data_IF_697469022611
#
_entry.id   IF_697469022611
#
_cell.length_a   1.000
_cell.length_b   1.000
_cell.length_c   1.000
_cell.angle_alpha   90.00
_cell.angle_beta   90.00
_cell.angle_gamma   90.00
#
_symmetry.space_group_name_H-M   'P 1'
#
loop_
_entity.id
_entity.type
_entity.pdbx_description
1 polymer ?
#
# COMPACT_ATOMS: atom_id res chain seq x y z
N UNK A 1 -19.01 15.24 33.02
CA UNK A 1 -17.65 15.72 32.92
C UNK A 1 -17.54 14.83 30.89
N UNK A 2 -17.42 15.54 30.28
CA UNK A 2 -16.95 14.93 28.39
C UNK A 2 -15.43 14.83 29.01
N UNK A 3 -14.88 13.81 28.42
CA UNK A 3 -12.90 13.47 28.43
C UNK A 3 -12.72 14.42 27.16
N UNK A 4 -11.88 15.04 27.10
CA UNK A 4 -10.95 15.60 26.16
C UNK A 4 -10.97 14.29 24.80
N UNK A 5 -11.83 14.12 23.68
CA UNK A 5 -12.11 13.12 23.05
C UNK A 5 -10.57 13.39 22.22
N UNK A 6 -9.64 12.23 22.69
CA UNK A 6 -8.51 11.71 22.19
C UNK A 6 -8.18 11.84 20.65
N UNK A 7 -7.01 11.17 20.29
CA UNK A 7 -6.25 11.06 18.93
C UNK A 7 -5.98 9.66 18.85
N UNK A 8 -5.95 8.81 18.19
CA UNK A 8 -5.10 7.27 18.11
C UNK A 8 -4.25 7.46 16.85
N UNK A 9 -2.97 7.18 16.78
CA UNK A 9 -1.91 6.50 15.81
C UNK A 9 -2.17 4.68 15.10
N UNK A 10 -2.45 4.30 14.33
CA UNK A 10 -2.45 3.48 14.03
C UNK A 10 -1.28 2.98 12.52
N UNK A 11 -0.33 1.82 13.82
CA UNK A 11 1.12 1.70 12.61
C UNK A 11 0.50 0.38 11.96
N UNK A 12 0.62 0.20 10.82
CA UNK A 12 0.54 -0.95 10.58
C UNK A 12 1.77 -1.11 9.86
N UNK A 13 2.37 -2.11 9.68
CA UNK A 13 3.51 -2.92 9.08
C UNK A 13 3.56 -3.55 8.05
N UNK A 14 3.48 -3.36 6.58
CA UNK A 14 2.74 -3.85 5.40
C UNK A 14 4.29 -4.64 5.06
N UNK A 15 4.06 -6.21 5.94
CA UNK A 15 5.27 -7.19 6.24
C UNK A 15 5.16 -7.63 4.79
N UNK A 16 6.94 -7.56 4.40
CA UNK A 16 6.95 -8.00 2.77
C UNK A 16 6.55 -7.29 1.99
N UNK A 17 6.25 -6.06 1.88
CA UNK A 17 5.63 -4.91 1.16
C UNK A 17 5.78 -5.19 -0.37
N UNK A 18 6.73 -5.84 -0.75
CA UNK A 18 7.43 -6.15 -2.34
C UNK A 18 6.83 -7.22 -2.98
N UNK A 19 7.29 -8.42 -1.59
CA UNK A 19 6.73 -9.80 -2.10
C UNK A 19 5.06 -10.12 -2.63
N UNK A 20 4.26 -9.24 -1.55
CA UNK A 20 2.72 -9.82 -0.97
C UNK A 20 1.88 -8.68 -2.20
N UNK A 21 3.06 -7.86 -2.82
CA UNK A 21 1.86 -7.00 -3.72
C UNK A 21 0.99 -7.60 -4.88
N UNK A 22 -0.24 -7.37 -4.80
CA UNK A 22 -0.43 -8.49 -5.88
C UNK A 22 -0.72 -7.98 -7.21
N UNK A 23 -0.72 -8.91 -8.17
CA UNK A 23 -0.13 -8.55 -9.63
C UNK A 23 -1.30 -7.93 -10.24
N UNK A 24 -2.75 -8.42 -10.14
CA UNK A 24 -4.12 -7.94 -9.95
C UNK A 24 -4.22 -6.38 -9.64
N UNK A 25 -3.68 -6.04 -8.49
CA UNK A 25 -3.92 -4.88 -7.98
C UNK A 25 -3.12 -3.94 -8.48
N UNK A 26 -1.39 -4.25 -9.03
CA UNK A 26 -0.91 -3.49 -10.08
C UNK A 26 -1.35 -2.93 -10.85
N UNK A 27 -2.10 -4.40 -11.50
CA UNK A 27 -2.85 -4.31 -13.37
C UNK A 27 -4.01 -2.37 -13.13
N UNK A 28 -4.56 -2.93 -12.27
CA UNK A 28 -5.98 -1.73 -11.94
C UNK A 28 -4.97 -0.68 -11.43
N UNK A 29 -4.34 -0.39 -11.41
CA UNK A 29 -3.14 0.64 -10.56
C UNK A 29 -2.77 1.38 -11.86
N UNK A 30 -2.46 0.73 -12.49
CA UNK A 30 -1.33 0.71 -14.10
C UNK A 30 -2.68 1.45 -14.92
N UNK A 31 -4.04 0.59 -14.99
CA UNK A 31 -5.33 0.89 -15.67
C UNK A 31 -5.71 1.90 -15.04
N UNK A 32 -5.89 2.43 -13.88
CA UNK A 32 -6.33 3.68 -13.50
C UNK A 32 -5.30 5.08 -13.53
N UNK A 33 -4.55 4.86 -13.75
CA UNK A 33 -3.39 6.23 -14.59
C UNK A 33 -3.51 6.51 -15.43
N UNK A 34 -3.47 5.10 -16.61
CA UNK A 34 -3.88 5.45 -17.64
C UNK A 34 -2.26 5.24 -18.69
N UNK A 35 -1.45 4.25 -18.42
CA UNK A 35 -0.85 3.54 -18.20
C UNK A 35 -1.72 1.95 -19.31
N UNK A 36 -1.86 2.04 -20.53
CA UNK A 36 -2.47 1.36 -21.27
C UNK A 36 -2.00 0.68 -22.60
N UNK A 37 -2.58 -0.44 -22.77
CA UNK A 37 -1.86 -0.55 -24.52
C UNK A 37 -0.74 -2.00 -24.25
N UNK A 38 -0.06 -0.96 -24.88
CA UNK A 38 1.32 -2.18 -25.28
C UNK A 38 2.36 -2.00 -23.64
N UNK A 39 2.19 -0.87 -23.23
CA UNK A 39 3.10 -0.36 -22.23
C UNK A 39 2.86 -0.93 -21.29
N UNK A 40 1.07 -1.71 -20.43
CA UNK A 40 1.19 -1.96 -19.37
C UNK A 40 1.44 -3.59 -19.30
N UNK A 41 0.74 -3.86 -20.94
CA UNK A 41 1.70 -5.45 -21.26
C UNK A 41 2.83 -5.97 -20.91
N UNK A 42 3.72 -4.58 -20.99
CA UNK A 42 5.32 -5.11 -20.82
C UNK A 42 5.55 -4.89 -19.17
N UNK A 43 5.26 -3.84 -18.80
CA UNK A 43 4.90 -3.88 -17.13
C UNK A 43 4.31 -4.76 -16.40
N UNK A 44 3.63 -5.14 -16.85
CA UNK A 44 2.96 -6.56 -16.57
C UNK A 44 3.80 -7.92 -16.80
N UNK A 45 3.98 -8.02 -17.72
CA UNK A 45 5.13 -8.92 -18.49
C UNK A 45 6.95 -9.15 -17.46
N UNK A 46 6.99 -7.74 -17.08
CA UNK A 46 7.90 -7.72 -16.88
C UNK A 46 8.02 -8.20 -15.35
N UNK A 47 6.86 -7.35 -14.34
CA UNK A 47 6.63 -7.81 -12.74
C UNK A 47 6.12 -9.51 -12.84
N UNK A 48 5.68 -10.61 -13.67
CA UNK A 48 5.16 -11.28 -13.84
C UNK A 48 5.77 -13.01 -14.42
N UNK A 49 7.35 -12.24 -15.10
CA UNK A 49 7.91 -13.62 -15.53
C UNK A 49 8.68 -14.15 -15.06
N UNK A 50 9.53 -13.65 -13.86
CA UNK A 50 10.44 -13.92 -13.25
C UNK A 50 9.91 -15.14 -12.44
N UNK A 51 11.51 -15.54 -12.53
CA UNK A 51 11.39 -17.05 -11.46
C UNK A 51 12.42 -17.12 -10.54
N UNK A 52 12.07 -18.03 -9.11
CA UNK A 52 13.35 -17.80 -8.12
C UNK A 52 13.96 -19.51 -8.12
N UNK A 53 15.12 -19.47 -7.94
CA UNK A 53 15.45 -20.39 -7.02
C UNK A 53 15.93 -19.98 -5.38
N UNK A 54 15.97 -21.01 -4.53
CA UNK A 54 16.42 -20.80 -3.23
C UNK A 54 17.39 -22.09 -2.58
N UNK A 55 18.35 -21.51 -2.19
CA UNK A 55 19.73 -22.35 -1.87
C UNK A 55 19.38 -22.98 -0.12
N UNK A 56 18.81 -24.06 -0.12
CA UNK A 56 18.77 -24.55 1.07
C UNK A 56 19.85 -25.31 1.25
N UNK A 57 20.97 -25.12 2.26
CA UNK A 57 21.54 -26.41 3.12
C UNK A 57 22.56 -26.58 1.97
N UNK A 58 23.37 -25.31 0.89
CA UNK A 58 23.97 -25.39 0.21
C UNK A 58 23.51 -26.34 -1.35
N UNK A 59 22.12 -26.70 -1.47
CA UNK A 59 21.90 -27.02 -2.60
C UNK A 59 20.67 -26.19 -3.42
N UNK A 60 20.22 -25.89 -4.59
CA UNK A 60 19.88 -25.26 -5.10
C UNK A 60 18.26 -25.81 -5.28
N UNK A 61 17.45 -25.26 -4.94
CA UNK A 61 16.03 -25.76 -5.51
C UNK A 61 15.43 -26.07 -6.68
N UNK A 62 14.38 -26.20 -7.14
CA UNK A 62 13.30 -26.40 -8.83
C UNK A 62 13.41 -25.19 -8.72
N UNK A 63 13.33 -24.35 -9.98
CA UNK A 63 12.39 -23.20 -10.30
C UNK A 63 11.42 -22.98 -9.85
N UNK A 64 10.47 -22.14 -9.70
CA UNK A 64 9.44 -21.64 -9.12
C UNK A 64 9.23 -20.46 -9.35
N UNK A 65 8.06 -19.90 -9.71
CA UNK A 65 7.14 -18.82 -10.14
C UNK A 65 6.18 -18.25 -8.93
N UNK A 66 6.54 -17.06 -8.51
CA UNK A 66 5.63 -16.39 -7.64
C UNK A 66 4.51 -15.79 -8.10
N UNK A 67 3.12 -15.76 -7.29
CA UNK A 67 1.80 -15.39 -7.76
C UNK A 67 1.65 -13.95 -7.32
N UNK A 68 2.70 -13.22 -7.13
CA UNK A 68 2.74 -11.80 -6.50
C UNK A 68 3.95 -11.43 -6.22
N UNK A 69 3.82 -10.08 -5.96
CA UNK A 69 5.31 -9.15 -5.96
C UNK A 69 5.92 -8.93 -6.96
N UNK A 70 6.54 -8.03 -6.39
CA UNK A 70 7.80 -7.55 -7.56
C UNK A 70 9.40 -7.27 -6.80
N UNK A 71 10.33 -7.14 -8.03
CA UNK A 71 11.70 -7.46 -7.86
C UNK A 71 12.17 -6.20 -6.87
N UNK A 72 12.94 -7.19 -6.01
CA UNK A 72 13.79 -5.87 -5.12
C UNK A 72 15.10 -5.57 -5.99
N UNK A 73 15.37 -4.42 -5.69
CA UNK A 73 17.11 -3.90 -6.81
C UNK A 73 16.85 -3.89 -8.45
N UNK A 74 15.13 -3.79 -8.76
CA UNK A 74 14.61 -3.83 -10.27
C UNK A 74 14.53 -2.10 -9.67
N UNK A 75 15.03 -1.05 -10.91
CA UNK A 75 14.90 -0.04 -11.14
C UNK A 75 13.24 0.51 -11.33
N UNK A 76 12.58 -0.43 -12.26
CA UNK A 76 10.98 -0.09 -12.08
C UNK A 76 10.20 -0.22 -10.65
N UNK A 77 10.92 -1.38 -9.94
CA UNK A 77 9.40 -1.88 -8.88
C UNK A 77 9.37 -0.83 -7.64
N UNK A 78 10.19 0.27 -7.24
CA UNK A 78 10.00 1.00 -6.78
C UNK A 78 9.11 2.43 -7.07
N UNK A 79 8.89 2.23 -8.47
CA UNK A 79 8.08 3.03 -8.76
C UNK A 79 6.36 2.84 -8.92
N UNK A 80 6.29 1.45 -9.27
CA UNK A 80 5.47 0.73 -9.73
C UNK A 80 4.80 0.46 -7.79
N UNK A 81 5.60 -0.10 -6.67
CA UNK A 81 5.09 0.25 -5.84
C UNK A 81 4.75 1.68 -5.15
N UNK A 82 5.55 3.25 -5.36
CA UNK A 82 4.68 4.02 -5.30
C UNK A 82 3.39 4.53 -5.69
N UNK A 83 3.02 4.02 -7.05
CA UNK A 83 1.39 4.34 -7.56
C UNK A 83 0.59 3.40 -6.90
N UNK A 84 0.78 2.37 -6.39
CA UNK A 84 0.29 1.39 -5.69
C UNK A 84 -0.16 1.63 -4.64
N UNK A 85 0.93 2.50 -3.52
CA UNK A 85 0.83 3.11 -2.18
C UNK A 85 -0.19 4.54 -2.31
N UNK A 86 -0.13 5.44 -3.84
CA UNK A 86 -0.78 6.44 -3.92
C UNK A 86 -2.18 5.91 -4.11
N UNK A 87 -2.28 4.62 -5.14
CA UNK A 87 -3.95 4.65 -5.15
C UNK A 87 -4.49 4.28 -3.78
N UNK A 88 -3.99 3.65 -2.75
CA UNK A 88 -4.35 3.28 -1.26
C UNK A 88 -4.35 5.07 -0.74
N UNK A 89 -3.43 5.49 -0.48
CA UNK A 89 -3.85 7.44 -0.55
C UNK A 89 -4.88 7.92 -0.61
N UNK A 90 -5.44 7.74 -1.93
CA UNK A 90 -6.80 8.19 -2.74
C UNK A 90 -7.68 7.35 -1.81
N UNK A 91 -7.76 6.09 -1.96
CA UNK A 91 -8.79 5.50 -1.14
C UNK A 91 -9.06 6.11 0.08
N UNK A 92 -8.12 6.22 1.05
CA UNK A 92 -7.92 6.62 2.41
C UNK A 92 -8.81 8.32 2.12
N UNK A 93 -7.97 8.90 1.22
CA UNK A 93 -8.56 10.27 1.07
C UNK A 93 -10.32 10.79 0.39
N UNK A 94 -10.67 9.52 -0.31
CA UNK A 94 -11.86 9.21 -0.54
C UNK A 94 -12.73 9.27 1.06
N UNK A 95 -12.36 9.19 1.91
CA UNK A 95 -13.07 8.40 2.96
C UNK A 95 -12.92 10.08 3.70
N UNK A 96 -12.20 10.80 3.57
CA UNK A 96 -11.49 11.82 4.12
C UNK A 96 -12.36 12.84 4.15
N UNK A 97 -12.68 12.81 2.30
CA UNK A 97 -13.24 14.35 1.58
C UNK A 97 -15.52 13.63 1.98
N UNK A 98 -15.23 12.12 2.55
CA UNK A 98 -16.83 12.32 2.43
C UNK A 98 -17.25 12.21 3.82
N UNK A 99 -16.13 12.93 5.13
CA UNK A 99 -16.76 12.84 6.33
C UNK A 99 -16.55 11.74 7.13
N UNK A 100 -16.48 10.27 6.72
CA UNK A 100 -16.60 9.57 7.62
C UNK A 100 -14.94 9.00 8.17
N UNK A 101 -13.84 9.55 7.61
CA UNK A 101 -12.62 9.93 8.25
C UNK A 101 -12.40 11.15 9.19
N UNK A 102 -12.08 11.34 10.03
CA UNK A 102 -12.24 12.00 11.16
C UNK A 102 -10.84 12.23 11.22
N UNK A 103 -9.96 12.98 10.30
CA UNK A 103 -8.41 13.14 10.63
C UNK A 103 -7.72 14.10 11.72
N UNK A 104 -6.51 13.86 12.27
CA UNK A 104 -5.80 14.84 12.96
C UNK A 104 -5.31 15.58 12.81
N UNK A 105 -5.47 17.36 13.70
CA UNK A 105 -4.86 18.07 13.11
C UNK A 105 -4.40 18.59 14.60
N UNK A 106 -3.05 18.86 14.02
CA UNK A 106 -2.22 19.22 15.38
C UNK A 106 -2.19 20.75 15.26
N UNK A 107 -1.85 21.44 14.53
CA UNK A 107 -1.77 22.83 14.49
C UNK A 107 -2.71 23.72 13.40
N UNK A 108 -2.35 24.93 12.89
CA UNK A 108 -2.55 25.55 12.24
C UNK A 108 -2.51 25.00 10.33
N UNK A 109 -1.78 23.43 10.75
CA UNK A 109 -0.96 23.15 9.27
C UNK A 109 -2.62 22.34 8.53
N UNK A 110 -1.97 21.16 7.19
CA UNK A 110 -3.39 20.53 7.00
C UNK A 110 -3.64 19.53 8.02
N UNK A 111 -4.63 18.72 8.16
CA UNK A 111 -5.69 17.43 8.42
C UNK A 111 -4.51 16.39 8.30
N UNK A 112 -4.15 15.41 8.70
CA UNK A 112 -3.22 14.22 8.91
C UNK A 112 -4.17 13.07 8.90
N UNK A 113 -4.50 12.30 7.85
CA UNK A 113 -5.30 11.26 7.60
C UNK A 113 -4.09 9.96 8.09
N UNK A 114 -3.12 9.70 7.32
CA UNK A 114 -1.85 8.47 6.98
C UNK A 114 -0.77 9.78 6.64
N UNK A 115 0.55 8.78 6.71
CA UNK A 115 1.57 9.04 6.09
C UNK A 115 1.88 7.79 5.73
N UNK A 116 2.62 7.66 4.49
CA UNK A 116 3.52 6.44 4.21
C UNK A 116 5.09 6.39 4.21
N UNK A 117 5.60 5.42 5.11
CA UNK A 117 7.00 5.54 4.84
C UNK A 117 7.40 4.23 4.56
N UNK A 118 8.29 3.95 2.75
CA UNK A 118 8.22 2.81 2.43
C UNK A 118 7.35 1.80 2.80
N UNK A 119 7.15 0.48 3.66
CA UNK A 119 6.81 -0.67 3.96
C UNK A 119 5.95 0.10 5.42
N UNK A 120 6.13 0.61 6.01
CA UNK A 120 5.33 1.45 7.04
C UNK A 120 3.73 2.12 6.50
N UNK A 121 2.50 2.40 7.25
CA UNK A 121 1.42 3.25 6.95
C UNK A 121 1.18 3.58 8.60
N UNK A 122 0.93 4.60 8.76
CA UNK A 122 0.62 4.84 9.77
C UNK A 122 -0.43 5.99 9.62
N UNK A 123 -1.74 5.38 10.38
CA UNK A 123 -3.59 6.02 10.30
C UNK A 123 -3.35 6.56 11.98
N UNK A 124 -4.04 7.78 10.91
CA UNK A 124 -4.70 9.21 12.16
C UNK A 124 -6.17 9.06 12.26
N UNK A 125 -6.16 9.19 13.28
CA UNK A 125 -8.18 9.62 13.71
C UNK A 125 -8.15 9.89 14.86
N UNK A 126 -9.54 10.15 15.02
CA UNK A 126 -10.16 10.13 16.42
C UNK A 126 -9.97 9.05 17.33
N UNK A 127 -10.08 9.03 18.60
CA UNK A 127 -9.80 8.30 19.14
C UNK A 127 -11.26 7.52 19.87
N UNK A 128 -11.94 6.77 18.75
CA UNK A 128 -13.25 5.97 18.99
C UNK A 128 -12.95 4.54 17.82
N UNK A 129 -13.94 3.98 18.48
CA UNK A 129 -14.52 2.70 17.88
C UNK A 129 -15.11 2.73 16.79
N UNK A 130 -15.97 3.64 16.32
CA UNK A 130 -16.26 4.06 15.29
C UNK A 130 -15.08 4.36 13.94
N UNK A 131 -14.14 5.52 14.62
CA UNK A 131 -12.51 5.55 13.80
C UNK A 131 -11.94 4.66 13.18
N UNK A 132 -11.88 3.40 14.10
CA UNK A 132 -11.18 1.95 14.36
C UNK A 132 -11.41 1.31 13.18
N UNK A 133 -12.78 1.36 13.28
CA UNK A 133 -13.29 0.42 11.95
C UNK A 133 -13.09 0.78 10.86
N UNK A 134 -14.19 2.51 10.52
CA UNK A 134 -13.36 2.88 9.59
C UNK A 134 -11.89 2.73 8.82
N UNK A 135 -10.86 3.10 9.69
CA UNK A 135 -9.37 2.74 9.85
C UNK A 135 -9.00 1.29 9.06
N UNK A 136 -9.83 0.30 9.99
CA UNK A 136 -9.58 -1.00 9.45
C UNK A 136 -10.12 -1.63 8.14
N UNK A 137 -11.39 -0.56 7.68
CA UNK A 137 -12.07 -1.20 6.39
C UNK A 137 -10.98 -0.37 4.97
N UNK A 138 -10.04 0.27 5.43
CA UNK A 138 -9.51 0.75 4.51
C UNK A 138 -8.08 0.14 4.15
N UNK A 139 -7.40 -0.37 5.08
CA UNK A 139 -6.63 -1.15 5.13
C UNK A 139 -6.64 -2.67 4.98
#
# INVERSE_FOLDING_TARGET
>A
MKGKMGFIAWKIDLAKAYDRLQWGFIKAVLDDVGIEGKINKLIMRYVSSFQYKVILNGEVSDNFRPKSGIRQGDPLSPYIFVLCMEKLSHTINQKFVKGSWKPVKISRGPAISHIFFADDLILFGQASLQQAEVMKDCS
#
